data_IF_835078952943
#
_entry.id   IF_835078952943
#
_cell.length_a   1.000
_cell.length_b   1.000
_cell.length_c   1.000
_cell.angle_alpha   90.00
_cell.angle_beta   90.00
_cell.angle_gamma   90.00
#
_symmetry.space_group_name_H-M   'P 1'
#
loop_
_entity.id
_entity.type
_entity.pdbx_description
1 polymer ?
#
# COMPACT_ATOMS: atom_id res chain seq x y z
N UNK A 1 -5.97 21.80 -29.40
CA UNK A 1 -7.02 21.22 -28.10
C UNK A 1 -5.84 20.70 -26.89
N UNK A 2 -5.79 20.86 -25.26
CA UNK A 2 -4.72 20.51 -24.63
C UNK A 2 -4.06 19.34 -24.23
N UNK A 3 -2.66 18.89 -24.53
CA UNK A 3 -1.85 17.97 -23.81
C UNK A 3 -2.27 17.44 -22.55
N UNK A 4 -2.87 16.45 -21.73
CA UNK A 4 -2.90 16.51 -20.27
C UNK A 4 -0.76 15.99 -20.05
N UNK A 5 -0.24 16.68 -19.76
CA UNK A 5 0.73 15.98 -18.95
C UNK A 5 0.29 15.49 -17.46
N UNK A 6 0.35 14.42 -17.55
CA UNK A 6 0.03 13.51 -15.89
C UNK A 6 1.06 13.67 -15.82
N UNK A 7 1.39 14.68 -14.09
CA UNK A 7 2.30 14.89 -13.22
C UNK A 7 2.82 13.37 -12.65
N UNK A 8 3.72 12.63 -13.07
CA UNK A 8 4.41 11.23 -12.96
C UNK A 8 4.62 11.18 -11.16
N UNK A 9 3.70 11.46 -10.37
CA UNK A 9 3.60 11.48 -8.95
C UNK A 9 2.67 11.08 -8.78
N UNK A 10 1.25 10.34 -9.25
CA UNK A 10 0.29 9.57 -9.08
C UNK A 10 0.71 7.99 -9.10
N UNK A 11 1.51 7.34 -9.51
CA UNK A 11 1.34 6.27 -9.41
C UNK A 11 3.00 4.86 -9.04
N UNK A 12 3.50 5.61 -8.13
CA UNK A 12 4.45 4.72 -7.59
C UNK A 12 4.99 5.16 -5.94
N UNK A 13 5.15 4.18 -5.10
CA UNK A 13 5.92 4.13 -3.86
C UNK A 13 5.12 4.47 -2.76
N UNK A 14 4.12 4.51 -1.96
CA UNK A 14 3.26 5.17 -0.97
C UNK A 14 3.04 2.73 0.18
N UNK A 15 2.88 2.27 -0.76
CA UNK A 15 2.33 0.99 -0.97
C UNK A 15 3.00 -0.44 -0.38
N UNK A 16 4.09 -0.40 -0.52
CA UNK A 16 5.19 -1.71 -0.48
C UNK A 16 6.54 -1.59 0.16
N UNK A 17 5.81 -1.62 1.80
CA UNK A 17 6.84 -2.38 2.70
C UNK A 17 6.08 -2.62 4.01
N UNK A 18 5.81 -3.75 4.54
CA UNK A 18 5.10 -4.38 5.50
C UNK A 18 5.95 -6.27 5.58
N UNK A 19 7.04 -5.95 5.99
CA UNK A 19 7.68 -7.38 6.77
C UNK A 19 7.73 -8.56 6.05
N UNK A 20 8.57 -9.49 6.99
CA UNK A 20 10.00 -10.23 6.37
C UNK A 20 10.32 -11.70 5.96
N UNK A 21 11.74 -12.24 5.63
CA UNK A 21 11.72 -13.43 5.25
C UNK A 21 11.99 -14.41 5.77
N UNK A 22 11.45 -15.84 5.50
CA UNK A 22 12.52 -17.12 5.88
C UNK A 22 11.57 -18.37 4.93
N UNK A 23 12.06 -19.27 4.37
CA UNK A 23 11.88 -20.44 3.63
C UNK A 23 11.14 -21.33 4.51
N UNK A 24 10.55 -22.32 3.98
CA UNK A 24 9.61 -23.17 4.66
C UNK A 24 9.67 -24.52 3.77
N UNK A 25 10.26 -25.52 4.30
CA UNK A 25 10.81 -27.08 3.38
C UNK A 25 9.85 -28.53 4.30
N UNK A 26 8.87 -28.03 4.87
CA UNK A 26 7.92 -28.85 5.58
C UNK A 26 7.04 -29.62 4.26
N UNK A 27 6.89 -31.07 4.57
CA UNK A 27 5.83 -32.15 3.75
C UNK A 27 5.19 -33.03 4.01
N UNK A 28 3.75 -32.86 4.19
CA UNK A 28 2.86 -34.04 4.42
C UNK A 28 2.09 -34.68 3.63
N UNK A 29 2.28 -36.06 3.44
CA UNK A 29 1.60 -36.89 2.68
C UNK A 29 0.62 -37.85 3.72
N UNK A 30 -0.84 -38.18 2.67
CA UNK A 30 -1.07 -39.00 3.30
C UNK A 30 -2.67 -40.04 1.90
N UNK A 31 -3.05 -41.16 2.83
CA UNK A 31 -4.24 -41.45 1.78
C UNK A 31 -5.55 -41.36 2.49
N UNK A 32 -6.70 -41.07 1.77
CA UNK A 32 -8.07 -41.60 2.04
C UNK A 32 -8.49 -42.82 1.94
N UNK A 33 -9.20 -43.57 2.58
CA UNK A 33 -9.94 -44.66 2.32
C UNK A 33 -10.90 -44.83 2.98
N UNK A 34 -12.43 -45.92 2.18
CA UNK A 34 -13.39 -45.84 2.89
C UNK A 34 -12.91 -47.42 4.19
N UNK A 35 -14.24 -47.63 4.63
CA UNK A 35 -14.17 -49.05 5.56
C UNK A 35 -13.56 -49.94 5.01
N UNK A 36 -13.65 -50.21 3.94
CA UNK A 36 -13.67 -51.82 2.66
C UNK A 36 -11.71 -51.36 2.26
N UNK A 37 -11.22 -50.16 3.05
CA UNK A 37 -9.94 -49.94 2.20
C UNK A 37 -9.87 -49.18 0.85
N UNK A 38 -11.31 -48.89 0.13
CA UNK A 38 -11.28 -48.61 -1.24
C UNK A 38 -10.90 -46.76 -1.10
N UNK A 39 -10.67 -46.32 -2.13
CA UNK A 39 -9.48 -44.89 -2.15
C UNK A 39 -10.37 -43.78 -2.26
N UNK A 40 -10.85 -43.03 -1.63
CA UNK A 40 -12.09 -41.78 -1.73
C UNK A 40 -10.90 -40.85 -2.34
N UNK A 41 -11.39 -40.69 -3.89
CA UNK A 41 -10.94 -40.00 -5.00
C UNK A 41 -11.63 -38.28 -4.26
N UNK A 42 -10.86 -37.31 -4.94
CA UNK A 42 -11.39 -35.65 -5.00
C UNK A 42 -11.65 -35.74 -3.28
N UNK A 43 -11.52 -36.20 -2.03
CA UNK A 43 -11.90 -35.60 -0.60
C UNK A 43 -11.42 -34.19 -0.26
N UNK A 44 -11.49 -33.75 0.26
CA UNK A 44 -11.23 -32.54 0.88
C UNK A 44 -9.98 -32.58 1.50
N UNK A 45 -8.95 -31.73 1.77
CA UNK A 45 -7.93 -32.10 3.12
C UNK A 45 -7.92 -30.58 3.33
N UNK A 46 -7.68 -30.45 4.43
CA UNK A 46 -7.59 -29.47 5.59
C UNK A 46 -6.36 -29.62 6.24
N UNK A 47 -5.40 -28.79 6.27
CA UNK A 47 -4.62 -28.11 7.41
C UNK A 47 -4.67 -26.86 8.15
N UNK A 48 -5.41 -26.99 8.89
CA UNK A 48 -5.11 -26.00 9.84
C UNK A 48 -4.37 -25.56 11.34
N UNK A 49 -3.58 -24.47 10.96
CA UNK A 49 -2.47 -23.97 12.25
C UNK A 49 -3.21 -23.45 13.42
N UNK A 50 -3.18 -23.95 14.33
CA UNK A 50 -3.78 -24.01 15.85
C UNK A 50 -3.53 -22.81 16.63
N UNK A 51 -2.06 -22.83 16.91
CA UNK A 51 -1.17 -21.92 17.29
C UNK A 51 -0.62 -21.09 17.29
N UNK A 52 -0.56 -21.04 15.72
CA UNK A 52 -0.19 -20.02 14.52
C UNK A 52 -0.64 -19.22 13.86
N UNK A 53 -1.43 -17.70 13.92
CA UNK A 53 -3.04 -18.16 13.40
C UNK A 53 -2.23 -16.90 12.12
N UNK A 54 -1.03 -16.75 11.90
CA UNK A 54 -0.27 -15.70 10.86
C UNK A 54 0.06 -16.88 9.65
N UNK A 55 -0.20 -18.21 10.06
CA UNK A 55 0.51 -19.48 8.92
C UNK A 55 -1.33 -19.47 8.15
N UNK A 56 -1.03 -19.48 7.15
CA UNK A 56 -2.45 -20.30 6.26
C UNK A 56 -2.95 -21.75 6.53
N UNK A 57 -4.37 -21.26 6.20
CA UNK A 57 -4.54 -22.77 5.88
C UNK A 57 -4.60 -23.29 4.66
N UNK A 58 -3.71 -24.67 4.69
CA UNK A 58 -3.51 -25.43 3.46
C UNK A 58 -4.89 -26.22 3.10
N UNK A 59 -4.84 -26.73 1.96
CA UNK A 59 -6.06 -26.86 1.23
C UNK A 59 -6.18 -27.89 0.38
N UNK A 60 -6.45 -29.08 0.11
CA UNK A 60 -5.48 -29.94 -1.36
C UNK A 60 -6.95 -31.39 -1.52
N UNK A 61 -6.72 -31.15 -2.64
CA UNK A 61 -7.68 -32.46 -2.91
C UNK A 61 -6.93 -34.51 -2.92
N UNK A 62 -8.00 -35.32 -2.61
CA UNK A 62 -7.16 -36.17 -3.27
C UNK A 62 -6.97 -36.96 -4.35
N UNK A 63 -6.36 -37.89 -4.86
CA UNK A 63 -6.05 -38.16 -6.53
C UNK A 63 -7.13 -39.10 -6.60
N UNK A 64 -6.88 -39.94 -7.79
CA UNK A 64 -7.43 -41.16 -8.53
C UNK A 64 -7.38 -42.00 -7.34
N UNK A 65 -6.50 -42.56 -6.19
CA UNK A 65 -5.91 -43.46 -5.55
C UNK A 65 -6.20 -42.94 -4.50
N UNK A 66 -7.04 -41.67 -4.02
CA UNK A 66 -7.49 -41.18 -2.33
C UNK A 66 -6.37 -40.71 -2.24
N UNK A 67 -4.80 -40.64 -2.73
CA UNK A 67 -3.41 -40.19 -1.99
C UNK A 67 -3.87 -38.49 -2.30
N UNK A 68 -3.01 -38.25 -1.20
CA UNK A 68 -2.45 -36.00 -0.83
C UNK A 68 -1.34 -35.81 -0.67
N UNK A 69 -1.25 -34.81 -1.29
CA UNK A 69 0.72 -34.23 -0.87
C UNK A 69 0.54 -33.02 -0.32
N UNK A 70 0.96 -32.37 0.75
CA UNK A 70 0.66 -30.89 1.25
C UNK A 70 2.15 -30.60 1.43
N UNK A 71 2.35 -29.41 0.41
CA UNK A 71 4.16 -29.18 1.07
C UNK A 71 4.50 -27.61 1.59
N UNK A 72 5.81 -26.93 1.67
CA UNK A 72 5.81 -25.83 2.47
C UNK A 72 5.18 -25.79 3.54
N UNK A 73 4.82 -26.54 4.59
CA UNK A 73 4.32 -26.34 5.90
C UNK A 73 5.79 -25.85 6.76
N UNK A 74 5.01 -24.97 7.17
CA UNK A 74 6.25 -24.07 8.40
C UNK A 74 5.42 -24.72 10.21
N UNK A 75 6.92 -24.34 10.67
CA UNK A 75 6.74 -25.30 12.04
C UNK A 75 5.81 -24.29 12.94
N UNK A 76 4.38 -25.48 13.06
CA UNK A 76 3.61 -24.83 14.40
C UNK A 76 2.50 -26.62 14.10
N UNK A 77 1.45 -26.26 15.60
CA UNK A 77 0.80 -27.08 15.58
C UNK A 77 -0.46 -27.07 14.61
N UNK A 78 -1.01 -28.39 13.88
CA UNK A 78 -1.66 -28.21 13.25
C UNK A 78 -2.99 -29.21 13.10
N UNK A 79 -4.25 -28.94 13.11
CA UNK A 79 -5.43 -29.95 12.08
C UNK A 79 -5.96 -30.01 11.05
N UNK A 80 -5.27 -31.35 11.31
CA UNK A 80 -5.81 -31.72 9.75
C UNK A 80 -7.27 -32.41 9.62
N UNK A 81 -8.14 -32.02 8.48
CA UNK A 81 -9.46 -32.63 8.50
C UNK A 81 -9.78 -32.88 6.97
N UNK A 82 -9.96 -33.95 7.02
CA UNK A 82 -10.75 -34.79 5.66
C UNK A 82 -12.23 -34.75 5.69
N UNK A 83 -12.75 -34.54 4.45
CA UNK A 83 -14.12 -34.58 4.15
C UNK A 83 -14.49 -35.16 2.08
N UNK A 84 -15.53 -36.21 2.98
CA UNK A 84 -16.02 -36.15 1.47
C UNK A 84 -18.33 -36.22 1.05
N UNK A 85 -18.95 -35.93 0.59
CA UNK A 85 -20.20 -35.76 0.39
C UNK A 85 -19.94 -37.35 0.44
N UNK A 86 -21.22 -37.93 1.58
CA UNK A 86 -21.86 -39.09 1.45
C UNK A 86 -20.94 -40.13 1.95
N UNK A 87 -19.85 -39.98 2.40
CA UNK A 87 -19.05 -41.22 2.76
C UNK A 87 -18.82 -40.57 4.87
N UNK A 88 -19.14 -41.47 5.50
CA UNK A 88 -19.00 -41.43 7.09
C UNK A 88 -17.92 -42.12 7.45
N UNK A 89 -17.40 -42.00 8.50
CA UNK A 89 -15.72 -42.00 8.73
C UNK A 89 -15.28 -43.41 8.41
N UNK A 90 -14.02 -43.28 7.96
CA UNK A 90 -13.25 -44.02 7.33
C UNK A 90 -12.03 -44.35 7.94
N UNK A 91 -10.99 -45.19 7.70
CA UNK A 91 -9.65 -45.17 8.30
C UNK A 91 -8.73 -44.02 7.89
N UNK A 92 -8.27 -43.23 8.35
CA UNK A 92 -6.99 -42.58 7.76
C UNK A 92 -5.21 -43.17 8.49
N UNK A 93 -5.06 -43.60 7.11
CA UNK A 93 -3.20 -43.57 7.32
C UNK A 93 -2.49 -42.44 6.69
N UNK A 94 -2.43 -41.64 7.82
CA UNK A 94 -1.52 -40.35 7.26
C UNK A 94 -0.05 -41.38 7.82
N UNK A 95 0.89 -40.47 7.03
CA UNK A 95 2.35 -41.12 6.99
C UNK A 95 3.18 -39.76 6.63
N UNK A 96 3.40 -39.05 7.76
CA UNK A 96 3.89 -37.94 7.24
C UNK A 96 5.99 -38.11 7.31
N UNK A 97 6.65 -37.59 6.50
CA UNK A 97 7.84 -37.94 5.73
C UNK A 97 8.50 -36.11 5.33
N UNK A 98 9.66 -36.40 5.84
CA UNK A 98 10.72 -35.11 5.68
C UNK A 98 12.00 -35.35 4.60
N UNK A 99 12.13 -34.20 4.28
CA UNK A 99 13.35 -34.62 3.36
C UNK A 99 15.03 -35.27 4.41
N UNK A 100 15.03 -36.23 4.39
CA UNK A 100 16.34 -36.92 4.91
C UNK A 100 15.89 -38.48 5.02
N UNK A 101 15.13 -39.64 4.17
CA UNK A 101 14.69 -40.53 4.35
C UNK A 101 14.06 -41.25 5.26
N UNK A 102 13.76 -40.67 6.63
CA UNK A 102 13.35 -40.93 7.84
C UNK A 102 11.89 -40.85 8.15
N UNK A 103 10.76 -41.97 7.61
CA UNK A 103 9.30 -41.68 8.24
C UNK A 103 9.32 -41.62 10.12
N UNK A 104 8.94 -40.25 10.05
CA UNK A 104 9.15 -40.07 11.36
C UNK A 104 7.74 -40.65 12.54
N UNK A 105 6.92 -41.08 11.32
CA UNK A 105 5.69 -41.74 12.23
C UNK A 105 4.53 -42.44 10.95
N UNK A 106 4.14 -44.08 11.26
CA UNK A 106 3.07 -44.35 10.49
C UNK A 106 1.95 -45.00 11.43
N UNK A 107 1.11 -43.94 11.28
CA UNK A 107 -0.53 -45.13 11.76
C UNK A 107 -1.17 -45.47 11.04
N UNK A 108 -1.63 -46.48 11.41
CA UNK A 108 -2.14 -47.74 10.50
C UNK A 108 -3.42 -47.90 12.00
N UNK A 109 -5.03 -47.31 11.87
CA UNK A 109 -5.83 -47.40 12.78
C UNK A 109 -6.84 -46.97 12.25
N UNK A 110 -8.46 -47.04 13.00
CA UNK A 110 -9.65 -46.46 12.57
C UNK A 110 -9.81 -45.49 13.76
N UNK A 111 -9.86 -44.03 13.26
CA UNK A 111 -10.27 -43.22 14.20
C UNK A 111 -11.67 -42.84 13.78
N UNK A 112 -12.28 -42.69 15.20
CA UNK A 112 -13.92 -42.60 15.40
C UNK A 112 -14.26 -41.57 16.11
N UNK A 113 -15.64 -41.16 15.56
CA UNK A 113 -15.82 -39.85 15.79
C UNK A 113 -16.12 -39.73 17.26
N UNK A 114 -15.13 -38.59 18.34
CA UNK A 114 -15.26 -38.45 19.64
C UNK A 114 -14.07 -39.20 20.73
N UNK A 115 -13.44 -39.89 19.75
CA UNK A 115 -12.02 -40.51 20.14
C UNK A 115 -10.74 -39.78 20.59
N UNK A 116 -10.38 -39.38 21.67
CA UNK A 116 -9.15 -38.96 21.75
C UNK A 116 -8.52 -38.80 21.32
N UNK A 117 -8.08 -37.58 20.60
CA UNK A 117 -6.76 -37.85 19.56
C UNK A 117 -5.24 -37.89 20.22
N UNK A 118 -4.78 -39.18 19.92
CA UNK A 118 -3.41 -39.01 20.38
C UNK A 118 -2.71 -37.64 20.12
N UNK A 119 -1.82 -37.16 21.07
CA UNK A 119 -0.52 -36.25 21.08
C UNK A 119 0.26 -36.92 20.39
N UNK A 120 0.38 -36.26 19.24
CA UNK A 120 1.84 -36.18 18.51
C UNK A 120 3.09 -35.10 18.99
N UNK A 121 3.93 -35.61 19.55
CA UNK A 121 5.65 -35.14 19.49
C UNK A 121 6.74 -35.01 18.64
N UNK A 122 6.78 -34.07 17.34
CA UNK A 122 7.22 -34.33 16.68
C UNK A 122 9.09 -33.45 16.90
N UNK A 123 10.03 -34.46 17.09
CA UNK A 123 11.79 -33.72 17.98
C UNK A 123 11.37 -33.55 18.97
N UNK A 124 10.45 -33.80 19.85
CA UNK A 124 10.43 -33.19 21.42
C UNK A 124 9.99 -31.71 21.73
N UNK A 125 9.85 -30.61 20.29
CA UNK A 125 9.76 -29.45 20.05
C UNK A 125 8.18 -29.15 19.68
N UNK A 126 7.37 -30.10 18.87
CA UNK A 126 6.54 -30.02 17.93
C UNK A 126 5.56 -30.53 18.19
N UNK A 127 3.85 -30.41 18.78
CA UNK A 127 3.19 -30.80 19.11
C UNK A 127 2.06 -31.16 17.98
N UNK A 128 1.50 -31.84 17.61
CA UNK A 128 0.42 -32.24 16.59
C UNK A 128 -0.93 -32.75 17.11
N UNK A 129 -1.72 -31.95 17.58
CA UNK A 129 -3.31 -32.33 17.89
C UNK A 129 -4.04 -31.85 16.64
N UNK A 130 -5.03 -33.42 16.40
CA UNK A 130 -5.82 -33.99 15.76
C UNK A 130 -7.36 -33.47 16.16
N UNK A 131 -8.21 -33.11 15.22
CA UNK A 131 -9.51 -33.56 16.06
C UNK A 131 -10.33 -33.73 14.27
N UNK A 132 -11.19 -35.29 14.25
CA UNK A 132 -11.69 -35.68 13.01
C UNK A 132 -13.15 -35.83 14.25
N UNK A 133 -14.27 -34.56 13.49
CA UNK A 133 -15.22 -34.66 13.53
C UNK A 133 -16.02 -34.56 12.10
N UNK A 134 -16.81 -35.90 12.21
CA UNK A 134 -18.08 -36.24 11.54
C UNK A 134 -19.21 -36.60 12.05
N UNK A 135 -20.17 -36.28 11.73
CA UNK A 135 -21.30 -36.00 12.21
C UNK A 135 -22.45 -36.98 11.44
N UNK A 136 -22.91 -37.65 11.96
CA UNK A 136 -24.42 -38.44 11.07
C UNK A 136 -25.34 -38.10 11.79
N UNK A 137 -26.36 -37.58 10.77
CA UNK A 137 -27.75 -36.98 10.97
C UNK A 137 -28.25 -36.16 11.84
N UNK A 138 -27.56 -35.17 12.07
CA UNK A 138 -28.19 -34.04 12.68
C UNK A 138 -28.72 -33.38 11.18
N UNK A 139 -29.88 -32.79 11.07
CA UNK A 139 -30.17 -31.87 10.13
C UNK A 139 -29.71 -31.47 9.17
N UNK A 140 -29.65 -30.79 8.08
CA UNK A 140 -29.28 -30.35 7.08
C UNK A 140 -28.48 -28.58 7.89
N UNK A 141 -27.40 -28.31 8.06
CA UNK A 141 -27.45 -27.28 8.69
C UNK A 141 -27.97 -26.38 7.67
N UNK A 142 -29.28 -25.51 8.09
CA UNK A 142 -30.07 -24.83 7.47
C UNK A 142 -29.53 -24.43 6.07
N UNK A 143 -29.54 -24.33 5.46
CA UNK A 143 -29.73 -23.23 4.04
C UNK A 143 -28.32 -22.91 4.29
N UNK A 144 -26.91 -23.56 4.60
CA UNK A 144 -26.11 -22.35 4.67
C UNK A 144 -25.42 -22.17 3.11
N UNK A 145 -26.09 -21.35 2.58
CA UNK A 145 -25.57 -21.21 0.89
C UNK A 145 -24.04 -21.16 0.46
N UNK A 146 -24.36 -21.88 -0.75
CA UNK A 146 -23.23 -22.47 -1.27
C UNK A 146 -21.89 -21.46 -1.06
N UNK A 147 -21.38 -20.49 -0.52
CA UNK A 147 -20.60 -19.62 -0.40
C UNK A 147 -19.02 -19.78 0.25
N UNK A 148 -18.47 -19.61 -0.15
CA UNK A 148 -16.97 -19.73 0.49
C UNK A 148 -16.96 -18.91 2.11
N UNK A 149 -16.28 -19.46 3.12
CA UNK A 149 -16.10 -19.05 4.24
C UNK A 149 -15.59 -17.79 4.40
N UNK A 150 -16.58 -16.60 4.85
CA UNK A 150 -16.04 -15.10 4.69
C UNK A 150 -14.87 -14.69 5.41
N UNK A 151 -14.54 -14.36 5.00
CA UNK A 151 -12.97 -13.38 5.40
C UNK A 151 -12.87 -12.70 6.32
N UNK A 152 -11.67 -12.76 7.05
CA UNK A 152 -11.69 -12.04 8.50
C UNK A 152 -11.28 -10.39 7.62
N UNK A 153 -11.17 -9.56 8.59
CA UNK A 153 -11.13 -7.89 8.25
C UNK A 153 -9.26 -8.19 7.50
N UNK A 154 -8.40 -8.90 8.08
CA UNK A 154 -7.07 -9.38 7.51
C UNK A 154 -6.81 -9.49 6.52
N UNK A 155 -7.59 -10.56 6.16
CA UNK A 155 -8.14 -11.08 4.70
C UNK A 155 -8.14 -10.42 3.58
N UNK A 156 -9.36 -9.34 4.08
CA UNK A 156 -9.91 -8.30 3.38
C UNK A 156 -8.80 -7.45 2.78
N UNK A 157 -8.41 -7.04 4.37
CA UNK A 157 -7.44 -5.92 3.70
C UNK A 157 -6.35 -6.47 2.92
N UNK A 158 -5.57 -7.53 3.02
CA UNK A 158 -4.73 -8.00 2.26
C UNK A 158 -5.10 -8.56 0.92
N UNK A 159 -6.27 -8.66 0.21
CA UNK A 159 -7.15 -8.30 -0.62
C UNK A 159 -7.01 -7.02 -1.56
N UNK A 160 -7.48 -6.52 -0.81
CA UNK A 160 -7.19 -4.55 -1.16
C UNK A 160 -5.85 -4.37 -1.41
N UNK A 161 -4.49 -4.73 -0.22
CA UNK A 161 -3.61 -4.70 -0.60
C UNK A 161 -2.83 -4.85 -2.06
N UNK A 162 -3.61 -6.36 -2.12
CA UNK A 162 -2.96 -7.19 -3.64
C UNK A 162 -3.76 -6.49 -4.55
N UNK A 163 -4.39 -5.45 -4.56
CA UNK A 163 -5.33 -5.16 -5.74
C UNK A 163 -6.45 -5.40 -6.48
N UNK A 164 -6.59 -6.55 -5.42
CA UNK A 164 -8.00 -7.35 -5.82
C UNK A 164 -9.16 -6.66 -5.39
N UNK A 165 -9.18 -5.59 -5.62
CA UNK A 165 -10.49 -4.59 -4.60
C UNK A 165 -11.77 -5.04 -5.05
N UNK A 166 -12.36 -6.00 -6.37
CA UNK A 166 -13.31 -6.40 -6.68
C UNK A 166 -14.26 -7.25 -5.80
N UNK A 167 -12.75 -8.46 -5.37
CA UNK A 167 -13.17 -9.13 -4.97
C UNK A 167 -13.46 -9.06 -3.18
N UNK A 168 -12.22 -8.07 -2.79
CA UNK A 168 -12.39 -7.45 -1.27
C UNK A 168 -13.98 -6.75 -1.30
N UNK A 169 -14.38 -5.92 -2.47
CA UNK A 169 -15.78 -5.47 -1.81
C UNK A 169 -16.88 -6.45 -1.89
N UNK A 170 -16.87 -7.58 -2.88
CA UNK A 170 -17.85 -8.91 -2.70
C UNK A 170 -17.75 -9.10 -1.58
N UNK A 171 -16.41 -9.53 -0.49
CA UNK A 171 -16.30 -10.63 0.41
C UNK A 171 -16.74 -9.31 1.90
N UNK A 172 -16.60 -7.90 1.64
CA UNK A 172 -16.83 -7.08 2.63
C UNK A 172 -18.49 -6.62 2.93
N UNK A 173 -19.74 -7.14 1.72
CA UNK A 173 -20.79 -6.77 1.35
C UNK A 173 -21.22 -8.16 2.00
N UNK A 174 -21.03 -9.36 1.91
CA UNK A 174 -21.20 -10.93 1.90
C UNK A 174 -21.08 -10.76 3.88
N UNK A 175 -19.71 -9.95 3.93
CA UNK A 175 -19.90 -9.90 5.37
C UNK A 175 -20.52 -8.89 6.13
N UNK A 176 -21.42 -8.17 5.75
CA UNK A 176 -22.04 -6.87 6.46
C UNK A 176 -23.61 -7.83 6.26
N UNK A 177 -23.92 -8.67 5.01
CA UNK A 177 -24.60 -9.20 5.28
C UNK A 177 -25.34 -9.93 6.52
N UNK A 178 -24.31 -10.50 6.91
CA UNK A 178 -24.37 -10.98 8.37
C UNK A 178 -23.93 -10.18 9.51
N UNK A 179 -23.19 -9.30 9.59
CA UNK A 179 -23.27 -8.36 10.50
C UNK A 179 -23.33 -6.73 10.24
N UNK A 180 -24.61 -6.51 9.85
CA UNK A 180 -24.62 -5.41 9.19
C UNK A 180 -24.30 -3.84 9.53
N UNK A 181 -23.51 -4.06 11.26
CA UNK A 181 -23.29 -2.82 11.96
C UNK A 181 -22.07 -2.88 12.08
N UNK A 182 -20.97 -3.62 11.29
CA UNK A 182 -19.73 -3.69 11.91
C UNK A 182 -19.07 -2.39 11.01
N UNK A 183 -18.94 -1.35 11.95
CA UNK A 183 -17.71 -0.04 11.50
C UNK A 183 -16.49 -0.63 10.96
N UNK A 184 -15.95 -1.54 11.29
CA UNK A 184 -14.72 -1.66 10.16
C UNK A 184 -14.75 -2.39 8.97
N UNK A 185 -15.75 -2.93 8.99
CA UNK A 185 -16.11 -3.34 7.58
C UNK A 185 -16.81 -2.11 6.56
N UNK A 186 -17.27 -1.69 7.24
CA UNK A 186 -18.23 -0.05 6.45
C UNK A 186 -16.80 0.90 6.14
N UNK A 187 -15.82 0.63 7.16
CA UNK A 187 -14.55 1.75 6.97
C UNK A 187 -13.83 0.78 5.92
N UNK A 188 -13.62 -0.68 5.57
CA UNK A 188 -12.80 -1.16 4.76
C UNK A 188 -13.93 -1.08 3.37
N UNK A 189 -14.79 -1.16 3.30
CA UNK A 189 -16.08 -1.20 2.18
C UNK A 189 -15.72 0.64 1.42
N UNK A 190 -15.88 1.67 2.71
CA UNK A 190 -15.50 3.02 2.11
C UNK A 190 -13.80 2.92 1.30
N UNK A 191 -12.89 2.32 2.06
CA UNK A 191 -11.89 2.68 1.43
C UNK A 191 -11.79 1.95 -0.51
N UNK A 192 -12.22 0.94 -0.07
CA UNK A 192 -12.14 -0.29 -1.41
C UNK A 192 -13.05 0.43 -2.35
N UNK A 193 -14.46 1.71 -1.92
CA UNK A 193 -15.01 2.07 -3.27
C UNK A 193 -13.97 3.44 -3.36
N UNK A 194 -13.33 4.14 -2.40
CA UNK A 194 -12.85 5.24 -3.08
C UNK A 194 -11.60 4.54 -3.49
N UNK A 195 -10.96 3.45 -3.55
CA UNK A 195 -9.79 3.38 -4.60
C UNK A 195 -10.23 2.88 -6.12
N UNK A 196 -11.98 2.39 -5.57
CA UNK A 196 -12.43 2.12 -7.51
C UNK A 196 -13.10 3.69 -7.83
N UNK A 197 -13.35 3.91 -7.41
CA UNK A 197 -13.58 5.98 -8.13
C UNK A 197 -14.76 5.93 -7.54
N UNK A 198 -15.78 4.68 -7.07
CA UNK A 198 -17.50 5.02 -6.57
C UNK A 198 -17.00 5.73 -5.29
N UNK A 199 -17.10 7.07 -5.72
CA UNK A 199 -17.21 7.92 -4.80
C UNK A 199 -18.89 8.16 -3.46
N UNK A 200 -20.02 8.28 -4.62
CA UNK A 200 -21.00 7.90 -3.77
C UNK A 200 -20.88 6.95 -2.56
N UNK A 201 -21.08 5.45 -3.01
CA UNK A 201 -20.36 4.42 -2.16
C UNK A 201 -19.81 4.46 -1.05
N UNK A 202 -18.66 5.22 -1.42
CA UNK A 202 -17.38 5.40 -0.35
C UNK A 202 -17.96 6.40 0.75
N UNK A 203 -18.48 7.59 0.23
CA UNK A 203 -18.94 8.46 0.81
C UNK A 203 -20.20 7.55 2.03
N UNK A 204 -21.80 6.80 1.36
CA UNK A 204 -22.35 5.85 1.85
C UNK A 204 -21.54 5.31 2.97
N UNK A 205 -20.29 4.68 2.82
CA UNK A 205 -19.71 3.67 3.80
C UNK A 205 -19.20 4.44 4.85
N UNK A 206 -18.88 5.72 4.34
CA UNK A 206 -17.74 6.00 5.85
C UNK A 206 -18.87 6.88 6.77
N UNK A 207 -19.95 7.35 6.00
CA UNK A 207 -21.01 8.37 7.21
C UNK A 207 -21.76 6.72 8.13
N UNK A 208 -21.71 5.66 7.31
CA UNK A 208 -21.88 4.40 8.17
C UNK A 208 -21.01 4.69 9.21
N UNK A 209 -19.97 4.04 8.65
CA UNK A 209 -18.59 3.61 9.84
C UNK A 209 -19.07 5.16 11.10
N UNK A 210 -18.86 6.49 10.56
CA UNK A 210 -18.57 7.39 11.42
C UNK A 210 -20.06 7.43 12.45
N UNK A 211 -21.09 7.05 12.09
CA UNK A 211 -22.16 6.82 12.62
C UNK A 211 -22.19 5.89 13.58
N UNK A 212 -21.72 4.90 13.68
CA UNK A 212 -21.46 3.59 14.34
C UNK A 212 -20.35 3.45 15.76
N UNK A 213 -18.98 4.29 14.71
CA UNK A 213 -17.85 4.63 15.83
C UNK A 213 -17.23 6.24 15.14
N UNK A 214 -18.08 7.29 16.10
CA UNK A 214 -17.22 8.30 15.50
C UNK A 214 -15.87 8.33 15.13
N UNK A 215 -15.00 7.68 16.40
CA UNK A 215 -13.86 7.93 16.81
C UNK A 215 -12.89 6.52 15.93
N UNK A 216 -13.45 5.88 15.17
CA UNK A 216 -12.78 4.68 14.47
C UNK A 216 -11.38 5.82 13.57
N UNK A 217 -10.17 5.29 14.16
CA UNK A 217 -8.91 5.92 13.21
C UNK A 217 -9.08 5.45 11.51
N UNK A 218 -8.80 6.28 11.18
CA UNK A 218 -8.73 6.48 9.60
C UNK A 218 -9.70 7.20 8.75
N UNK A 219 -11.43 7.15 9.14
CA UNK A 219 -12.35 7.21 8.89
C UNK A 219 -12.70 8.37 8.70
N UNK A 220 -12.34 9.98 9.41
CA UNK A 220 -12.32 10.98 8.87
C UNK A 220 -11.21 11.45 8.00
N UNK A 221 -10.19 10.68 7.91
CA UNK A 221 -9.27 10.70 6.43
C UNK A 221 -9.86 10.28 5.22
N UNK A 222 -10.87 9.11 5.38
CA UNK A 222 -11.44 8.79 4.12
C UNK A 222 -12.61 9.71 3.74
N UNK A 223 -12.97 10.37 4.91
CA UNK A 223 -14.35 11.53 4.71
C UNK A 223 -13.43 12.47 4.19
N UNK A 224 -12.00 13.05 4.78
CA UNK A 224 -11.58 14.31 4.14
C UNK A 224 -11.52 14.17 2.75
N UNK A 225 -10.50 12.84 1.64
CA UNK A 225 -10.51 12.94 1.30
C UNK A 225 -11.88 12.55 -0.29
N UNK A 226 -12.81 11.89 0.28
CA UNK A 226 -13.91 12.42 -0.52
C UNK A 226 -14.25 13.37 -0.40
N UNK A 227 -14.62 14.33 0.48
CA UNK A 227 -14.97 15.88 0.41
C UNK A 227 -13.92 16.66 -0.46
N UNK A 228 -12.63 16.84 -0.10
CA UNK A 228 -11.42 16.66 -1.20
C UNK A 228 -11.96 16.88 -2.76
N UNK A 229 -12.40 15.75 -3.01
CA UNK A 229 -12.79 15.01 -4.57
C UNK A 229 -13.98 15.65 -4.40
N UNK A 230 -15.24 16.37 -4.16
CA UNK A 230 -15.78 17.07 -4.02
C UNK A 230 -15.94 18.55 -4.23
N UNK A 231 -14.61 19.13 -4.25
CA UNK A 231 -14.42 20.38 -3.85
C UNK A 231 -14.89 21.02 -2.82
N UNK A 232 -15.03 20.13 -1.72
CA UNK A 232 -15.50 20.91 -0.08
C UNK A 232 -14.21 21.10 0.46
N UNK A 233 -13.47 21.83 0.26
CA UNK A 233 -11.67 22.21 0.89
C UNK A 233 -12.06 22.74 1.95
N UNK A 234 -13.41 23.30 2.59
CA UNK A 234 -12.93 23.51 4.20
C UNK A 234 -13.44 22.42 4.84
N UNK A 235 -14.77 21.56 4.30
CA UNK A 235 -15.08 20.55 5.28
C UNK A 235 -14.00 19.53 4.99
N UNK A 236 -13.44 19.15 3.96
CA UNK A 236 -12.31 17.96 4.36
C UNK A 236 -11.16 18.55 4.98
N UNK A 237 -10.92 19.61 4.84
CA UNK A 237 -10.07 20.24 6.10
C UNK A 237 -10.61 19.96 7.84
N UNK A 238 -11.93 20.19 7.86
CA UNK A 238 -12.32 19.85 9.44
C UNK A 238 -12.39 18.56 9.55
N UNK A 239 -12.88 17.74 8.22
CA UNK A 239 -12.11 16.20 8.57
C UNK A 239 -10.86 15.53 9.09
N UNK A 240 -9.85 16.16 8.40
CA UNK A 240 -8.43 16.10 9.15
C UNK A 240 -8.48 16.37 10.10
N UNK A 241 -9.07 17.41 10.40
CA UNK A 241 -8.28 18.34 11.69
C UNK A 241 -8.95 17.05 12.97
N UNK A 242 -10.00 16.84 12.85
CA UNK A 242 -11.09 15.77 13.65
C UNK A 242 -10.39 14.41 13.67
N UNK A 243 -9.08 13.83 12.41
CA UNK A 243 -8.42 12.93 12.10
C UNK A 243 -7.18 12.93 13.57
N UNK A 244 -6.40 14.38 13.59
CA UNK A 244 -5.49 14.88 13.91
C UNK A 244 -5.62 15.06 15.41
N UNK A 245 -7.00 15.16 16.03
CA UNK A 245 -7.55 15.11 17.29
C UNK A 245 -7.66 13.82 18.08
N UNK A 246 -8.02 12.97 17.10
CA UNK A 246 -8.71 11.88 17.64
C UNK A 246 -7.66 10.64 17.47
N UNK A 247 -6.25 11.08 16.70
CA UNK A 247 -5.83 9.40 16.54
C UNK A 247 -5.23 8.79 18.18
N UNK A 248 -4.85 8.29 18.09
CA UNK A 248 -4.45 7.05 18.77
C UNK A 248 -2.76 6.71 18.65
N UNK A 249 -2.61 6.99 17.39
CA UNK A 249 -1.08 6.62 16.99
C UNK A 249 -0.46 7.94 16.30
N UNK A 250 1.32 8.13 16.30
CA UNK A 250 1.93 8.56 15.84
C UNK A 250 2.14 8.56 14.14
N UNK A 251 1.56 7.21 13.54
CA UNK A 251 1.38 7.22 12.28
C UNK A 251 0.06 7.60 11.74
N UNK A 252 -1.15 7.23 11.91
CA UNK A 252 -2.06 8.11 11.89
C UNK A 252 -2.01 9.69 11.86
N UNK A 253 -1.91 10.29 12.80
CA UNK A 253 -1.75 11.06 12.84
C UNK A 253 -0.98 11.73 11.61
N UNK A 254 0.42 11.42 11.66
CA UNK A 254 1.21 11.55 10.62
C UNK A 254 0.10 12.00 8.91
N UNK A 255 -0.23 10.84 8.84
CA UNK A 255 -1.32 10.43 7.57
C UNK A 255 -2.10 11.54 7.02
N UNK A 256 -2.52 11.71 8.21
CA UNK A 256 -4.19 12.71 8.36
C UNK A 256 -3.10 14.35 7.79
N UNK A 257 -1.93 14.59 9.24
CA UNK A 257 -1.30 16.13 8.77
C UNK A 257 -1.04 16.44 7.45
N UNK A 258 0.05 14.94 6.42
CA UNK A 258 -0.03 15.07 5.40
C UNK A 258 -1.09 15.25 4.04
N UNK A 259 -2.53 14.69 4.54
CA UNK A 259 -3.68 14.74 3.49
C UNK A 259 -3.88 16.46 3.74
N UNK A 260 -3.98 16.78 5.03
CA UNK A 260 -4.65 18.14 5.15
C UNK A 260 -3.59 19.41 4.51
N UNK A 261 -1.79 18.45 4.63
CA UNK A 261 -1.23 19.78 4.09
C UNK A 261 -0.83 19.76 2.64
N UNK A 262 -1.40 18.78 2.13
CA UNK A 262 -1.17 18.77 0.70
C UNK A 262 -2.88 19.47 -0.38
N UNK A 263 -3.91 19.71 0.65
CA UNK A 263 -4.96 20.03 0.52
C UNK A 263 -4.93 21.54 0.70
N UNK A 264 -4.08 22.04 1.66
CA UNK A 264 -3.84 23.69 2.03
C UNK A 264 -3.09 23.79 1.06
N UNK A 265 -1.75 22.86 0.17
CA UNK A 265 -0.87 23.74 -0.99
C UNK A 265 -1.86 24.15 -1.76
N UNK A 266 -2.58 23.19 -2.37
CA UNK A 266 -3.83 23.34 -3.76
C UNK A 266 -4.81 24.34 -3.21
N UNK A 267 -4.75 24.76 -2.30
CA UNK A 267 -5.73 25.82 -2.20
C UNK A 267 -4.96 27.34 -1.96
N UNK A 268 -3.57 26.95 -2.16
CA UNK A 268 -3.26 28.52 -1.90
C UNK A 268 -2.90 28.70 -0.27
N UNK A 269 -3.15 28.12 0.60
CA UNK A 269 -3.17 28.27 1.90
C UNK A 269 -1.91 27.62 2.74
N UNK A 270 -0.53 28.20 2.01
CA UNK A 270 0.81 28.03 2.43
C UNK A 270 0.73 28.22 3.95
N UNK A 271 0.97 29.36 4.64
CA UNK A 271 1.32 29.14 6.14
C UNK A 271 0.84 28.42 7.27
N UNK A 272 -0.53 27.49 6.79
CA UNK A 272 -1.28 26.55 7.02
C UNK A 272 -1.00 25.16 7.27
N UNK A 273 -0.16 25.09 5.38
CA UNK A 273 0.39 24.11 5.13
C UNK A 273 1.75 23.50 5.15
N UNK A 274 2.72 24.82 5.83
CA UNK A 274 3.94 24.74 6.47
C UNK A 274 3.94 24.16 8.20
N UNK A 275 2.52 24.77 8.71
CA UNK A 275 2.57 24.30 10.12
C UNK A 275 2.35 22.56 10.23
N UNK A 276 0.99 22.45 9.51
CA UNK A 276 0.91 20.98 9.25
C UNK A 276 2.23 20.17 8.73
N UNK A 277 3.08 20.72 8.16
CA UNK A 277 4.17 19.82 7.50
C UNK A 277 5.37 20.08 8.82
N UNK A 278 5.52 20.85 9.27
CA UNK A 278 6.65 20.74 10.39
C UNK A 278 6.10 19.83 11.35
N UNK A 279 4.99 19.64 11.50
CA UNK A 279 3.97 18.51 12.58
C UNK A 279 4.69 17.31 11.70
N UNK A 280 4.59 16.91 10.71
CA UNK A 280 4.70 15.48 9.79
C UNK A 280 6.03 15.28 10.24
N UNK A 281 7.27 16.69 10.01
CA UNK A 281 9.00 16.44 9.95
C UNK A 281 8.96 16.16 11.65
N UNK A 282 8.05 16.40 12.83
CA UNK A 282 8.37 16.26 14.01
C UNK A 282 8.66 15.15 14.23
N UNK A 283 7.04 14.43 13.81
CA UNK A 283 6.77 13.00 13.80
C UNK A 283 8.16 11.85 13.18
N UNK A 284 8.11 12.40 11.92
CA UNK A 284 9.28 11.58 11.09
C UNK A 284 10.22 12.54 10.29
N UNK A 285 11.35 12.47 11.17
CA UNK A 285 12.21 13.74 10.67
C UNK A 285 12.71 13.71 9.25
N UNK A 286 12.50 12.59 8.69
CA UNK A 286 13.48 11.48 7.86
C UNK A 286 12.42 11.60 6.54
N UNK A 287 11.37 11.89 6.72
CA UNK A 287 10.56 12.02 5.64
C UNK A 287 10.52 13.24 4.35
N UNK A 288 11.12 12.48 3.24
CA UNK A 288 11.63 13.53 2.30
C UNK A 288 10.94 14.04 1.24
N UNK A 289 9.93 13.27 1.50
CA UNK A 289 8.96 13.56 0.45
C UNK A 289 7.82 15.09 1.00
N UNK A 290 7.42 15.28 2.75
CA UNK A 290 7.37 16.28 3.37
C UNK A 290 8.44 17.37 3.33
N UNK A 291 9.80 16.96 3.56
CA UNK A 291 10.52 17.67 4.00
C UNK A 291 11.12 18.56 2.45
N UNK A 292 10.65 18.22 1.38
CA UNK A 292 10.43 18.93 0.12
C UNK A 292 9.23 19.62 -0.21
N UNK A 293 7.73 19.15 0.03
CA UNK A 293 6.80 20.48 0.54
C UNK A 293 6.78 21.38 1.04
N UNK A 294 7.66 20.91 2.59
CA UNK A 294 7.75 22.33 3.44
C UNK A 294 8.62 23.37 2.49
N UNK A 295 10.33 22.94 2.43
CA UNK A 295 10.77 23.88 1.59
C UNK A 295 10.17 24.80 0.60
N UNK A 296 9.57 23.51 -0.16
CA UNK A 296 8.46 24.38 -1.26
C UNK A 296 7.74 25.46 -0.89
N UNK A 297 6.64 25.17 0.19
CA UNK A 297 5.93 25.96 1.00
C UNK A 297 6.44 27.37 1.84
N UNK A 298 7.92 27.19 2.43
CA UNK A 298 9.19 28.13 2.95
C UNK A 298 9.53 29.37 1.44
N UNK A 299 9.71 28.84 0.20
CA UNK A 299 10.27 29.22 -0.85
C UNK A 299 9.07 30.36 -0.94
N UNK A 300 7.73 29.95 -1.16
CA UNK A 300 6.33 30.37 -1.88
C UNK A 300 6.02 31.44 -0.80
N UNK A 301 6.43 31.82 0.28
CA UNK A 301 5.93 32.18 1.47
C UNK A 301 7.30 33.44 1.83
N UNK A 302 7.90 33.01 1.14
CA UNK A 302 9.36 33.81 1.25
C UNK A 302 10.39 33.82 2.32
N UNK A 303 10.02 32.89 3.23
CA UNK A 303 10.69 31.74 4.09
C UNK A 303 12.19 31.32 3.73
N UNK A 304 12.71 32.62 3.19
CA UNK A 304 13.92 31.41 2.51
C UNK A 304 14.89 31.03 3.74
N UNK A 305 15.59 31.35 4.04
CA UNK A 305 16.20 30.97 5.52
C UNK A 305 16.21 29.16 5.94
N UNK A 306 15.22 29.49 6.02
CA UNK A 306 14.43 28.32 6.55
C UNK A 306 13.92 27.29 5.36
N UNK A 307 13.56 27.47 3.86
CA UNK A 307 14.11 26.86 2.86
C UNK A 307 14.91 26.20 2.58
N UNK A 308 16.11 27.55 2.65
CA UNK A 308 17.70 26.48 2.33
C UNK A 308 18.13 25.40 3.62
N UNK A 309 17.25 25.26 4.68
CA UNK A 309 17.73 25.01 5.74
C UNK A 309 17.61 23.32 5.54
N UNK A 310 15.88 22.92 5.37
CA UNK A 310 15.34 22.21 4.87
C UNK A 310 15.73 21.31 3.49
N UNK A 311 16.19 22.18 2.29
CA UNK A 311 17.00 21.74 1.12
C UNK A 311 18.12 21.30 1.51
N UNK A 312 18.88 21.92 2.66
CA UNK A 312 20.05 21.13 2.98
C UNK A 312 19.86 19.88 3.85
N UNK A 313 18.82 20.12 4.66
CA UNK A 313 18.38 18.57 5.12
C UNK A 313 18.02 17.48 3.95
N UNK A 314 17.41 17.85 3.11
CA UNK A 314 16.90 16.91 1.96
C UNK A 314 18.30 16.75 1.08
N UNK A 315 19.04 16.86 1.08
CA UNK A 315 20.18 16.56 0.22
C UNK A 315 20.68 15.26 1.23
N UNK A 316 21.02 16.03 2.09
CA UNK A 316 21.99 14.83 3.39
C UNK A 316 21.53 13.88 3.48
N UNK A 317 19.97 13.69 3.11
CA UNK A 317 19.37 12.43 2.97
C UNK A 317 19.44 11.38 1.57
N UNK A 318 20.19 11.88 1.01
CA UNK A 318 20.19 11.39 -0.49
C UNK A 318 19.09 11.48 -1.28
N UNK A 319 18.15 13.13 -1.27
CA UNK A 319 16.56 13.37 -2.22
C UNK A 319 17.69 13.91 -2.77
N UNK A 320 19.12 14.61 -2.54
CA UNK A 320 18.84 15.44 -3.80
C UNK A 320 19.61 15.34 -5.50
N UNK A 321 18.91 14.20 -5.49
CA UNK A 321 18.72 13.93 -7.07
C UNK A 321 17.11 13.94 -7.63
N UNK A 322 16.21 14.92 -6.98
CA UNK A 322 15.50 15.21 -7.63
C UNK A 322 15.40 16.45 -8.35
N UNK A 323 14.72 16.61 -9.59
CA UNK A 323 15.61 17.78 -10.67
C UNK A 323 14.52 18.83 -10.54
N UNK A 324 13.20 18.36 -9.88
CA UNK A 324 12.51 19.96 -9.18
C UNK A 324 12.98 20.66 -7.86
N UNK A 325 13.64 19.78 -6.90
CA UNK A 325 14.21 20.51 -5.89
C UNK A 325 15.75 21.33 -5.67
N UNK A 326 16.49 20.31 -7.00
CA UNK A 326 17.53 21.07 -7.63
C UNK A 326 17.09 22.44 -8.67
N UNK A 327 15.85 22.25 -9.27
CA UNK A 327 15.24 23.74 -9.98
C UNK A 327 15.05 24.84 -9.10
N UNK A 328 14.52 24.60 -7.36
CA UNK A 328 13.91 25.44 -6.92
C UNK A 328 15.50 26.07 -6.24
N UNK A 329 16.22 25.53 -5.57
CA UNK A 329 17.02 25.92 -4.91
C UNK A 329 17.75 27.07 -6.05
N UNK A 330 18.22 26.67 -7.25
CA UNK A 330 18.77 27.25 -8.63
C UNK A 330 17.57 28.66 -8.84
N UNK A 331 16.44 28.35 -8.81
CA UNK A 331 15.32 30.05 -8.92
C UNK A 331 15.19 30.62 -7.66
N UNK A 332 15.83 29.94 -6.83
CA UNK A 332 15.93 31.31 -5.23
C UNK A 332 17.14 31.74 -5.24
N UNK A 333 18.37 30.83 -5.64
CA UNK A 333 19.58 32.02 -5.77
C UNK A 333 19.70 32.74 -6.74
N UNK A 334 18.95 33.00 -7.81
CA UNK A 334 18.65 33.52 -9.00
C UNK A 334 17.87 35.02 -8.55
N UNK A 335 17.17 34.47 -7.98
CA UNK A 335 16.03 35.88 -7.26
C UNK A 335 17.10 36.54 -6.17
N UNK A 336 18.24 35.98 -5.67
CA UNK A 336 18.85 36.30 -4.60
C UNK A 336 20.39 36.84 -5.26
N UNK A 337 20.46 36.69 -6.79
CA UNK A 337 21.23 37.62 -7.58
C UNK A 337 22.69 36.70 -7.47
N UNK A 338 22.30 35.26 -6.88
CA UNK A 338 23.74 34.84 -6.45
C UNK A 338 23.69 33.66 -7.76
N UNK A 339 23.67 34.08 -8.98
CA UNK A 339 23.88 33.75 -10.14
C UNK A 339 24.63 32.27 -10.87
N UNK A 340 26.14 32.40 -9.95
CA UNK A 340 26.93 31.01 -10.17
C UNK A 340 26.52 30.10 -9.44
N UNK A 341 25.88 30.18 -8.29
CA UNK A 341 25.27 29.38 -7.46
C UNK A 341 23.75 28.54 -8.09
N UNK A 342 22.95 29.90 -8.85
CA UNK A 342 22.00 29.32 -9.75
C UNK A 342 22.51 28.34 -10.54
N UNK A 343 23.54 28.68 -11.43
CA UNK A 343 23.83 28.17 -12.79
C UNK A 343 24.12 26.31 -12.29
N UNK A 344 25.12 26.30 -10.93
CA UNK A 344 25.50 25.56 -10.82
C UNK A 344 24.40 24.05 -10.27
N UNK A 345 22.68 24.82 -9.57
CA UNK A 345 21.96 24.04 -9.41
C UNK A 345 21.04 23.24 -10.50
N UNK A 346 21.06 24.64 -11.33
CA UNK A 346 20.30 24.59 -13.16
C UNK A 346 20.76 23.31 -13.89
N UNK A 347 22.26 23.41 -13.62
CA UNK A 347 23.37 22.52 -14.19
C UNK A 347 22.79 20.80 -13.78
N UNK A 348 22.92 20.84 -12.63
CA UNK A 348 22.42 19.45 -11.57
C UNK A 348 21.04 19.39 -12.43
N UNK A 349 20.06 20.45 -11.88
CA UNK A 349 18.89 19.88 -12.64
C UNK A 349 18.97 19.01 -14.00
N UNK A 350 19.24 19.98 -14.88
CA UNK A 350 19.75 19.11 -15.84
C UNK A 350 20.69 18.10 -16.52
N UNK A 351 21.34 17.26 -15.41
CA UNK A 351 22.43 16.42 -15.46
C UNK A 351 20.97 15.46 -15.06
N UNK A 352 20.29 15.45 -14.17
CA UNK A 352 19.54 14.37 -13.19
C UNK A 352 18.24 14.61 -14.54
N UNK A 353 17.46 15.26 -14.62
CA UNK A 353 16.63 15.18 -15.73
C UNK A 353 17.15 16.24 -16.80
N UNK A 354 17.43 15.38 -18.09
CA UNK A 354 17.64 16.60 -19.24
C UNK A 354 16.32 16.22 -20.22
N UNK A 355 15.23 16.54 -19.76
CA UNK A 355 14.06 16.87 -20.02
C UNK A 355 13.64 18.07 -19.32
N UNK A 356 14.05 18.50 -18.29
CA UNK A 356 13.29 19.62 -17.75
C UNK A 356 13.85 21.05 -18.54
N UNK A 357 13.05 21.56 -19.04
CA UNK A 357 12.96 22.47 -20.29
C UNK A 357 13.61 24.06 -19.43
N UNK A 358 12.12 24.03 -18.95
CA UNK A 358 12.73 25.16 -17.57
C UNK A 358 13.74 25.25 -16.95
N UNK A 359 14.90 24.31 -16.80
CA UNK A 359 16.25 24.72 -15.95
C UNK A 359 17.10 25.52 -17.10
N UNK A 360 16.35 24.50 -18.38
CA UNK A 360 17.38 25.44 -19.47
C UNK A 360 17.26 26.89 -20.11
N UNK A 361 15.80 27.55 -19.45
CA UNK A 361 15.45 28.64 -19.60
C UNK A 361 16.21 29.72 -18.61
N UNK A 362 16.25 29.41 -17.54
CA UNK A 362 17.04 29.61 -16.17
C UNK A 362 18.26 29.35 -15.85
N UNK A 363 19.24 28.54 -16.19
CA UNK A 363 20.18 28.50 -16.85
C UNK A 363 20.46 29.64 -17.72
N UNK A 364 20.29 29.99 -19.10
CA UNK A 364 20.51 30.85 -19.68
C UNK A 364 20.34 32.09 -19.26
N UNK A 365 19.20 32.43 -18.38
CA UNK A 365 19.50 34.04 -17.90
C UNK A 365 20.59 34.04 -16.92
N UNK A 366 20.96 32.92 -16.23
CA UNK A 366 21.88 32.71 -15.42
C UNK A 366 23.29 33.28 -16.03
N UNK A 367 23.59 33.00 -16.92
CA UNK A 367 25.29 33.05 -18.08
C UNK A 367 24.87 34.08 -18.70
N UNK A 368 23.58 34.82 -18.77
CA UNK A 368 23.63 36.25 -19.38
C UNK A 368 23.92 37.02 -18.16
N UNK A 369 23.28 36.95 -17.09
CA UNK A 369 23.76 38.09 -15.88
C UNK A 369 25.18 37.91 -14.93
N UNK A 370 25.68 36.56 -15.65
CA UNK A 370 27.04 36.11 -15.81
C UNK A 370 27.86 36.92 -17.21
N UNK A 371 27.33 37.45 -18.22
CA UNK A 371 28.63 37.59 -18.99
C UNK A 371 28.89 36.75 -20.28
N UNK A 372 28.43 35.24 -19.69
CA UNK A 372 28.41 34.33 -20.91
C UNK A 372 27.63 34.45 -21.81
N UNK A 373 27.94 35.35 -22.91
CA UNK A 373 27.16 35.35 -23.73
C UNK A 373 26.68 33.92 -25.17
N UNK A 374 27.67 33.37 -25.29
CA UNK A 374 27.91 32.32 -25.87
C UNK A 374 26.92 30.81 -25.48
N UNK A 375 27.22 30.86 -23.83
CA UNK A 375 26.58 29.66 -23.66
C UNK A 375 25.09 29.69 -22.63
N UNK A 376 24.76 31.42 -22.91
CA UNK A 376 23.17 31.80 -22.67
C UNK A 376 22.59 31.37 -23.85
N UNK A 377 23.24 31.66 -24.94
CA UNK A 377 22.25 31.48 -26.27
C UNK A 377 22.01 29.88 -26.57
N UNK A 378 23.33 29.37 -25.90
CA UNK A 378 23.12 27.69 -26.21
C UNK A 378 21.76 27.31 -25.29
N UNK A 379 21.44 27.47 -24.21
CA UNK A 379 20.96 27.19 -23.17
C UNK A 379 19.10 27.71 -23.74
N UNK A 380 19.58 29.08 -23.80
CA UNK A 380 17.87 29.87 -24.40
C UNK A 380 17.41 29.03 -25.77
N UNK A 381 18.86 28.25 -26.61
CA UNK A 381 18.35 27.42 -27.72
C UNK A 381 17.38 26.16 -27.48
N UNK A 382 17.99 25.88 -26.77
CA UNK A 382 17.72 24.51 -26.01
C UNK A 382 15.98 24.58 -25.89
N UNK A 383 16.02 25.26 -24.91
CA UNK A 383 14.81 25.96 -24.65
C UNK A 383 13.77 25.83 -25.15
N UNK A 384 13.76 26.77 -26.21
CA UNK A 384 13.39 26.98 -27.84
C UNK A 384 13.06 25.77 -28.65
N UNK A 385 13.74 25.25 -28.74
CA UNK A 385 13.56 23.39 -28.89
C UNK A 385 12.77 22.44 -28.69
N UNK A 386 12.97 22.55 -27.17
CA UNK A 386 12.35 21.34 -26.11
C UNK A 386 10.50 22.58 -26.14
N UNK A 387 10.51 23.65 -25.96
CA UNK A 387 9.23 24.29 -25.90
C UNK A 387 8.88 24.98 -26.96
N UNK A 388 8.30 24.93 -28.33
CA UNK A 388 8.60 25.99 -29.69
C UNK A 388 7.20 26.77 -29.20
N UNK A 389 6.02 26.28 -28.78
CA UNK A 389 4.68 26.70 -28.70
C UNK A 389 4.54 27.46 -27.45
N UNK A 390 5.46 27.21 -26.41
CA UNK A 390 5.35 28.47 -24.87
C UNK A 390 5.51 30.04 -25.42
N UNK A 391 4.83 30.78 -24.22
CA UNK A 391 5.33 32.26 -24.94
C UNK A 391 6.60 32.98 -24.43
N UNK A 392 7.22 32.31 -23.15
CA UNK A 392 8.66 32.35 -23.07
C UNK A 392 9.65 31.64 -24.14
N UNK A 393 9.30 30.78 -25.31
CA UNK A 393 10.30 30.56 -26.04
C UNK A 393 10.14 32.00 -26.91
N UNK A 394 9.43 32.37 -27.37
CA UNK A 394 9.40 33.69 -28.17
C UNK A 394 10.05 35.03 -27.39
N UNK A 395 9.89 35.43 -26.05
CA UNK A 395 10.55 36.30 -25.16
C UNK A 395 12.50 35.87 -25.13
N UNK A 396 12.56 34.38 -25.22
CA UNK A 396 14.41 33.86 -25.80
C UNK A 396 14.36 33.86 -26.76
N UNK A 397 13.49 33.65 -27.84
CA UNK A 397 13.93 33.71 -29.54
C UNK A 397 14.24 35.01 -29.65
N UNK A 398 13.65 36.39 -29.26
CA UNK A 398 14.58 38.13 -29.56
C UNK A 398 15.15 38.24 -28.62
N UNK A 399 16.16 37.15 -27.49
CA UNK A 399 17.21 37.36 -26.69
C UNK A 399 17.81 36.69 -27.69
N UNK A 400 17.81 35.68 -28.27
CA UNK A 400 18.54 35.33 -28.93
C UNK A 400 19.41 35.79 -30.14
N UNK A 401 18.33 36.18 -31.29
CA UNK A 401 18.24 37.29 -31.79
C UNK A 401 19.26 38.53 -31.62
N UNK A 402 19.12 39.27 -30.48
CA UNK A 402 19.59 40.72 -30.26
C UNK A 402 20.81 40.29 -29.59
N UNK A 403 21.29 39.64 -29.17
CA UNK A 403 23.00 38.66 -28.77
C UNK A 403 22.95 38.36 -29.88
N UNK A 404 22.96 37.50 -30.93
CA UNK A 404 23.53 37.14 -31.91
C UNK A 404 23.71 38.08 -33.40
N UNK A 405 23.22 39.59 -32.99
CA UNK A 405 23.42 40.51 -34.29
C UNK A 405 22.75 40.60 -35.44
N UNK A 406 21.24 39.72 -35.18
CA UNK A 406 20.64 40.22 -36.56
C UNK A 406 19.27 40.71 -36.81
#
# INVERSE_FOLDING_TARGET
>A
MRRRTVSALAAAFVVLMLLPCSLADGKAIGSITDRDGNPIKKAQVRLVPVDRPDLPTIKVKSDRKGRYIIGLIRKSTYRLTAFKKGYRVGEIDANIATPADKSLWAYKGPISPGSVPPKLSIDGLTTVTYDIVMYPDAGDPGEWGTGQPLLSNQEIINRIQGGDIDAAIMEIQRNLETVPEDANLNYLLAFAMLQKGDFEKAREAIDRTLSINPTLEGANTILGKLLENAGETDQALAAYRKEIENCSTAEVKKNALISASLLLIRAEKLEQAEAMLEEVIAIEPENVAALKELANCYLKTGHKEKAEEILAKVSSLGGSDDPAVLYNLGADAFNNEKFEKAADYFEKTIAVDPNFAEAYLQLGYCKLNLGDIPAAIENLKKFIEMRPDSPAASDAQAIVQSLSGN
#
